data_IF_539083979242
#
_entry.id   IF_539083979242
#
_cell.length_a   1.000
_cell.length_b   1.000
_cell.length_c   1.000
_cell.angle_alpha   90.00
_cell.angle_beta   90.00
_cell.angle_gamma   90.00
#
_symmetry.space_group_name_H-M   'P 1'
#
loop_
_entity.id
_entity.type
_entity.pdbx_description
1 polymer ?
#
# COMPACT_ATOMS: atom_id res chain seq x y z
N UNK A 1 -3.28 33.28 27.42
CA UNK A 1 -3.39 33.03 26.43
C UNK A 1 -3.60 31.86 25.67
N UNK A 2 -4.51 31.53 25.15
CA UNK A 2 -4.71 30.05 24.19
C UNK A 2 -3.48 30.13 23.23
N UNK A 3 -2.80 28.55 23.53
CA UNK A 3 -1.58 28.85 22.44
C UNK A 3 -2.00 28.76 21.14
N UNK A 4 -1.20 29.35 20.26
CA UNK A 4 -1.90 29.89 18.62
C UNK A 4 -0.95 27.99 18.43
N UNK A 5 -1.77 27.20 18.15
CA UNK A 5 -1.70 25.93 17.57
C UNK A 5 -1.18 26.10 16.27
N UNK A 6 -1.70 26.90 15.52
CA UNK A 6 -1.87 26.71 13.88
C UNK A 6 -0.26 27.08 13.66
N UNK A 7 0.00 28.59 14.82
CA UNK A 7 1.43 28.85 14.05
C UNK A 7 2.53 27.54 14.44
N UNK A 8 2.40 27.18 15.50
CA UNK A 8 3.14 26.16 15.85
C UNK A 8 3.38 25.18 15.10
N UNK A 9 2.54 24.48 14.57
CA UNK A 9 2.53 23.41 13.34
C UNK A 9 3.42 23.97 12.34
N UNK A 10 2.69 25.31 11.80
CA UNK A 10 3.51 25.85 10.92
C UNK A 10 5.09 25.87 10.85
N UNK A 11 5.27 26.47 11.85
CA UNK A 11 6.83 26.17 12.35
C UNK A 11 7.35 25.02 12.09
N UNK A 12 6.82 24.05 13.04
CA UNK A 12 7.39 22.11 13.48
C UNK A 12 6.97 21.69 11.68
N UNK A 13 6.44 22.01 10.73
CA UNK A 13 6.56 21.50 9.23
C UNK A 13 7.60 22.04 8.52
N UNK A 14 8.08 23.89 8.72
CA UNK A 14 8.80 23.62 7.79
C UNK A 14 10.32 23.41 9.06
N UNK A 15 10.41 22.87 9.69
CA UNK A 15 11.38 22.65 10.38
C UNK A 15 12.04 21.24 9.76
N UNK A 16 11.12 20.06 9.76
CA UNK A 16 10.65 18.88 9.14
C UNK A 16 11.19 19.24 7.40
N UNK A 17 10.52 19.83 7.17
CA UNK A 17 11.08 20.11 5.50
C UNK A 17 12.35 20.88 5.06
N UNK A 18 13.40 21.77 6.73
CA UNK A 18 14.83 21.45 6.40
C UNK A 18 15.67 20.68 6.94
N UNK A 19 14.87 19.46 7.35
CA UNK A 19 15.51 18.35 7.09
C UNK A 19 15.80 18.16 9.26
N UNK A 20 15.69 19.03 9.95
CA UNK A 20 15.84 19.37 11.42
C UNK A 20 14.63 18.25 12.42
N UNK A 21 15.92 17.78 12.87
CA UNK A 21 15.25 16.14 13.62
C UNK A 21 14.75 17.17 14.77
N UNK A 22 13.03 16.05 15.27
CA UNK A 22 12.17 16.19 16.32
C UNK A 22 12.81 16.85 17.54
N UNK A 23 13.91 16.25 18.05
CA UNK A 23 14.38 16.47 19.19
C UNK A 23 14.78 17.98 19.34
N UNK A 24 15.80 18.46 18.03
CA UNK A 24 16.29 19.71 17.91
C UNK A 24 15.01 20.82 17.93
N UNK A 25 14.10 19.91 17.69
CA UNK A 25 12.69 21.43 17.40
C UNK A 25 12.00 21.08 18.85
N UNK A 26 12.47 20.01 19.42
CA UNK A 26 10.98 20.21 21.02
C UNK A 26 12.30 21.19 21.60
N UNK A 27 13.70 21.21 21.64
CA UNK A 27 14.45 21.86 22.02
C UNK A 27 14.59 22.98 21.72
N UNK A 28 14.36 23.35 20.73
CA UNK A 28 14.42 24.98 20.25
C UNK A 28 12.64 25.82 20.73
N UNK A 29 11.97 25.05 20.93
CA UNK A 29 10.19 25.66 21.39
C UNK A 29 10.60 25.71 23.12
N UNK A 30 11.26 24.59 23.40
CA UNK A 30 11.33 24.54 24.98
C UNK A 30 11.58 25.96 25.51
N UNK A 31 13.14 26.14 24.69
CA UNK A 31 14.23 27.85 25.09
C UNK A 31 13.60 28.69 24.58
N UNK A 32 12.20 28.66 23.69
CA UNK A 32 11.33 29.78 22.84
C UNK A 32 10.30 30.02 24.29
N UNK A 33 10.15 29.24 25.14
CA UNK A 33 9.35 29.44 25.76
C UNK A 33 7.84 28.73 26.14
N UNK A 34 7.83 27.82 24.69
CA UNK A 34 6.89 27.06 24.85
C UNK A 34 6.76 25.64 25.55
N UNK A 35 5.13 25.64 26.03
CA UNK A 35 5.01 24.30 27.33
C UNK A 35 5.17 23.28 26.60
N UNK A 36 6.27 22.39 27.36
CA UNK A 36 6.32 20.98 27.34
C UNK A 36 5.08 20.14 26.63
N UNK A 37 4.00 19.92 27.54
CA UNK A 37 3.17 19.60 27.11
C UNK A 37 2.57 19.83 25.67
N UNK A 38 2.05 20.91 25.40
CA UNK A 38 2.11 21.71 24.03
C UNK A 38 2.92 21.50 23.11
N UNK A 39 4.19 21.42 23.10
CA UNK A 39 4.96 20.95 22.04
C UNK A 39 4.81 19.43 21.76
N UNK A 40 5.01 18.94 22.71
CA UNK A 40 4.76 17.57 22.74
C UNK A 40 3.52 16.72 21.66
N UNK A 41 2.30 17.63 22.49
CA UNK A 41 0.75 17.04 21.19
C UNK A 41 0.82 17.69 20.34
N UNK A 42 1.64 18.57 19.87
CA UNK A 42 2.02 19.02 18.13
C UNK A 42 3.23 18.02 17.39
N UNK A 43 4.05 17.74 18.56
CA UNK A 43 5.14 17.42 17.54
C UNK A 43 4.63 15.62 17.66
N UNK A 44 3.99 15.13 18.38
CA UNK A 44 3.08 14.08 17.89
C UNK A 44 2.53 13.97 16.91
N UNK A 45 2.68 13.32 15.39
CA UNK A 45 1.40 13.45 14.24
C UNK A 45 0.43 13.47 15.04
N UNK A 46 -0.87 14.63 14.94
CA UNK A 46 -2.04 14.49 15.70
C UNK A 46 -2.55 12.99 14.85
N UNK A 47 -3.49 12.38 15.66
CA UNK A 47 -3.81 11.24 14.90
C UNK A 47 -5.19 11.81 14.33
N UNK A 48 -4.20 12.17 13.09
CA UNK A 48 -5.09 12.60 12.30
C UNK A 48 -6.40 12.66 12.65
N UNK A 49 -7.39 13.75 12.98
CA UNK A 49 -8.83 14.05 13.58
C UNK A 49 -9.61 13.27 12.31
N UNK A 50 -9.66 11.65 12.83
CA UNK A 50 -10.28 10.94 11.56
C UNK A 50 -11.52 12.08 11.47
N UNK A 51 -11.67 12.79 10.24
CA UNK A 51 -12.55 13.32 9.42
C UNK A 51 -13.12 12.12 8.89
N UNK A 52 -14.31 11.42 10.01
CA UNK A 52 -15.03 11.20 9.60
C UNK A 52 -16.19 12.16 8.98
N UNK A 53 -15.64 12.93 7.96
CA UNK A 53 -16.49 12.01 6.86
C UNK A 53 -16.07 11.10 6.34
N UNK A 54 -17.22 9.85 6.62
CA UNK A 54 -17.58 9.08 5.93
C UNK A 54 -17.86 9.77 4.82
N UNK A 55 -16.82 10.54 3.72
CA UNK A 55 -16.26 10.05 3.01
C UNK A 55 -17.13 8.86 2.68
N UNK A 56 -18.07 8.25 1.74
CA UNK A 56 -17.72 7.04 1.59
C UNK A 56 -16.69 6.42 1.28
N UNK A 57 -16.23 5.51 2.13
CA UNK A 57 -15.10 4.85 2.11
C UNK A 57 -15.20 4.38 0.53
N UNK A 58 -14.64 4.25 -0.28
CA UNK A 58 -14.90 3.94 -1.65
C UNK A 58 -13.98 2.63 -1.50
N UNK A 59 -14.48 1.68 -0.52
CA UNK A 59 -13.31 0.30 -0.54
C UNK A 59 -13.93 -0.35 -1.65
N UNK A 60 -13.53 0.07 -2.86
CA UNK A 60 -13.78 -0.73 -4.64
C UNK A 60 -12.78 -1.26 -4.62
N UNK A 61 -12.57 -2.41 -5.11
CA UNK A 61 -11.68 -3.13 -5.70
C UNK A 61 -10.30 -2.68 -5.52
N UNK A 62 -10.06 -1.54 -6.41
CA UNK A 62 -8.97 -0.68 -7.17
C UNK A 62 -8.64 0.37 -5.81
N UNK A 63 -9.39 0.85 -4.73
CA UNK A 63 -9.21 1.76 -4.03
C UNK A 63 -7.93 1.47 -2.96
N UNK A 64 -7.80 2.87 -2.37
CA UNK A 64 -6.48 2.46 -0.92
C UNK A 64 -4.94 2.01 -1.16
N UNK A 65 -4.48 1.56 -0.51
CA UNK A 65 -2.54 1.41 -1.08
C UNK A 65 -2.50 0.22 -0.18
N UNK A 66 -1.52 -0.25 -0.33
CA UNK A 66 -0.53 -1.09 0.00
C UNK A 66 0.59 -1.49 0.26
N UNK A 67 1.08 -1.87 1.29
CA UNK A 67 2.46 -1.71 1.60
C UNK A 67 3.63 -2.58 1.29
N UNK A 68 4.31 -2.21 1.13
CA UNK A 68 5.66 -3.57 0.49
C UNK A 68 5.22 -5.03 1.31
N UNK A 69 4.86 -5.12 2.49
CA UNK A 69 4.29 -6.23 3.25
C UNK A 69 3.56 -7.06 2.66
N UNK A 70 2.34 -6.15 2.14
CA UNK A 70 1.26 -6.71 1.70
C UNK A 70 1.35 -7.13 0.02
N UNK A 71 1.95 -6.17 -0.20
CA UNK A 71 2.62 -6.61 -1.77
C UNK A 71 3.71 -8.02 -1.77
N UNK A 72 4.35 -8.10 -1.07
CA UNK A 72 5.52 -9.07 -1.02
C UNK A 72 4.01 -10.62 -0.86
N UNK A 73 3.87 -10.38 -0.03
CA UNK A 73 3.07 -11.62 0.71
C UNK A 73 1.63 -12.14 -0.65
N UNK A 74 1.06 -10.23 -1.56
CA UNK A 74 0.42 -10.98 -2.91
C UNK A 74 1.44 -11.82 -3.63
N UNK A 75 2.48 -11.28 -3.83
CA UNK A 75 3.52 -11.94 -4.82
C UNK A 75 3.70 -13.34 -4.29
N UNK A 76 4.27 -13.79 -3.07
CA UNK A 76 4.40 -14.97 -2.77
C UNK A 76 3.18 -15.67 -2.94
N UNK A 77 2.01 -15.36 -2.79
CA UNK A 77 0.31 -16.07 -2.93
C UNK A 77 0.78 -16.44 -4.48
N UNK A 78 0.98 -15.63 -5.25
CA UNK A 78 0.65 -15.89 -6.83
C UNK A 78 1.76 -16.59 -7.50
N UNK A 79 3.33 -16.92 -6.38
CA UNK A 79 4.01 -17.62 -7.04
C UNK A 79 3.83 -19.12 -6.52
N UNK A 80 3.27 -19.34 -4.97
CA UNK A 80 2.73 -20.24 -4.67
C UNK A 80 1.74 -20.98 -5.75
N UNK A 81 0.54 -20.26 -6.38
CA UNK A 81 -0.81 -20.44 -6.99
C UNK A 81 0.16 -21.20 -8.22
N UNK A 82 0.94 -20.26 -9.29
CA UNK A 82 1.56 -20.66 -9.91
C UNK A 82 2.51 -22.25 -10.21
N UNK A 83 3.28 -22.05 -9.22
CA UNK A 83 3.81 -23.59 -8.91
C UNK A 83 3.18 -24.70 -8.15
N UNK A 84 2.16 -24.55 -8.20
CA UNK A 84 1.39 -25.33 -8.12
C UNK A 84 0.51 -25.89 -8.74
N UNK A 85 -0.21 -25.23 -9.84
CA UNK A 85 -0.66 -25.08 -11.44
C UNK A 85 -0.04 -25.77 -12.15
N UNK A 86 1.64 -25.68 -12.00
CA UNK A 86 2.48 -26.20 -12.57
C UNK A 86 2.56 -27.76 -12.42
N UNK A 87 2.79 -27.24 -11.17
CA UNK A 87 2.78 -28.96 -10.81
C UNK A 87 1.51 -30.21 -10.71
N UNK A 88 0.55 -29.71 -11.12
CA UNK A 88 -0.30 -30.42 -11.41
C UNK A 88 -0.52 -30.88 -13.14
N UNK A 89 0.17 -29.48 -13.80
CA UNK A 89 0.32 -29.85 -15.27
C UNK A 89 1.17 -30.86 -15.42
N UNK A 90 2.00 -31.27 -14.34
CA UNK A 90 2.88 -32.01 -15.18
C UNK A 90 2.51 -33.89 -14.47
N UNK A 91 1.44 -33.70 -13.78
CA UNK A 91 0.52 -35.04 -13.40
C UNK A 91 0.36 -35.77 -14.65
N UNK A 92 0.45 -37.01 -14.61
CA UNK A 92 0.24 -37.61 -15.97
C UNK A 92 -1.13 -37.91 -15.98
N UNK A 93 -1.89 -37.10 -16.74
CA UNK A 93 -3.44 -36.77 -17.27
C UNK A 93 -4.02 -38.37 -18.23
N UNK A 94 -4.84 -39.53 -17.56
CA UNK A 94 -5.33 -40.52 -17.94
C UNK A 94 -5.93 -40.32 -19.22
N UNK A 95 -6.79 -39.72 -19.73
CA UNK A 95 -7.46 -39.31 -21.03
C UNK A 95 -7.34 -38.20 -21.82
N UNK A 96 -7.30 -38.20 -22.80
CA UNK A 96 -7.66 -37.21 -23.72
C UNK A 96 -8.81 -35.90 -23.31
N UNK A 97 -9.48 -36.38 -22.64
CA UNK A 97 -10.86 -35.57 -22.11
C UNK A 97 -10.27 -34.96 -21.00
N UNK A 98 -9.76 -35.59 -20.53
CA UNK A 98 -9.06 -35.04 -18.95
C UNK A 98 -7.91 -33.79 -19.04
N UNK A 99 -7.43 -34.21 -19.89
CA UNK A 99 -6.34 -32.85 -20.90
C UNK A 99 -6.99 -31.57 -21.32
N UNK A 100 -8.06 -31.63 -22.10
CA UNK A 100 -8.68 -30.38 -22.56
C UNK A 100 -9.40 -29.86 -20.98
N UNK A 101 -9.98 -30.93 -20.16
CA UNK A 101 -10.52 -30.12 -18.60
C UNK A 101 -9.85 -29.41 -18.05
N UNK A 102 -8.26 -30.03 -18.03
CA UNK A 102 -7.49 -29.60 -17.05
C UNK A 102 -6.95 -28.21 -17.60
N UNK A 103 -6.35 -28.52 -19.07
CA UNK A 103 -6.45 -26.78 -19.88
C UNK A 103 -7.02 -25.70 -19.86
N UNK A 104 -8.38 -26.00 -20.41
CA UNK A 104 -9.56 -24.76 -19.60
C UNK A 104 -9.68 -24.78 -18.26
N UNK A 105 -9.38 -25.20 -17.53
CA UNK A 105 -9.44 -25.13 -16.00
C UNK A 105 -8.76 -24.17 -15.74
N UNK A 106 -7.26 -24.56 -15.87
CA UNK A 106 -6.35 -23.59 -15.97
C UNK A 106 -6.29 -22.47 -16.44
N UNK A 107 -6.74 -22.48 -18.14
CA UNK A 107 -6.47 -20.94 -18.64
C UNK A 107 -7.96 -19.54 -17.64
N UNK A 108 -8.69 -20.57 -17.15
CA UNK A 108 -10.18 -20.03 -16.53
C UNK A 108 -9.42 -19.23 -15.50
N UNK A 109 -8.40 -20.37 -14.19
CA UNK A 109 -8.43 -19.78 -13.09
C UNK A 109 -7.11 -18.59 -13.53
N UNK A 110 -6.01 -18.88 -14.22
CA UNK A 110 -5.36 -17.68 -14.78
C UNK A 110 -6.46 -16.46 -14.57
N UNK A 111 -7.50 -16.74 -15.93
CA UNK A 111 -8.17 -15.17 -16.06
C UNK A 111 -8.85 -14.49 -14.80
N UNK A 112 -9.19 -14.87 -13.92
CA UNK A 112 -9.91 -14.70 -12.72
C UNK A 112 -8.49 -14.06 -11.66
N UNK A 113 -7.25 -14.64 -12.12
CA UNK A 113 -6.37 -14.09 -10.76
C UNK A 113 -5.91 -12.76 -11.36
N UNK A 114 -6.23 -12.07 -12.95
CA UNK A 114 -5.54 -10.86 -13.73
C UNK A 114 -6.44 -9.77 -13.03
N UNK A 115 -7.41 -9.38 -12.77
CA UNK A 115 -8.16 -8.21 -11.82
C UNK A 115 -7.59 -8.37 -10.67
N UNK A 116 -7.35 -9.76 -9.94
CA UNK A 116 -6.73 -9.50 -8.35
C UNK A 116 -5.34 -8.52 -8.28
N UNK A 117 -4.38 -9.53 -9.68
CA UNK A 117 -3.06 -8.50 -9.70
C UNK A 117 -3.47 -7.58 -10.23
N UNK A 118 -4.15 -6.54 -11.09
CA UNK A 118 -3.92 -5.17 -11.47
C UNK A 118 -4.14 -4.67 -10.14
N UNK A 119 -5.25 -4.86 -9.38
CA UNK A 119 -5.63 -4.53 -8.03
C UNK A 119 -4.37 -3.95 -7.16
N UNK A 120 -3.80 -4.91 -7.19
CA UNK A 120 -2.79 -5.34 -6.28
C UNK A 120 -1.80 -4.10 -6.72
N UNK A 121 -1.07 -4.11 -7.86
CA UNK A 121 -0.31 -3.31 -8.65
C UNK A 121 -0.70 -1.78 -8.40
N UNK A 122 -2.02 -1.21 -8.42
CA UNK A 122 -2.55 0.04 -8.48
C UNK A 122 -2.72 0.89 -7.43
N UNK A 123 -3.05 -0.19 -5.90
CA UNK A 123 -2.49 0.31 -4.72
C UNK A 123 -1.19 0.01 -4.32
N UNK A 124 -0.23 -0.37 -5.32
CA UNK A 124 0.58 -0.29 -4.70
C UNK A 124 1.85 0.89 -5.59
N UNK A 125 1.31 1.10 -6.47
CA UNK A 125 1.63 2.81 -7.32
C UNK A 125 0.96 3.75 -6.23
N UNK A 126 -0.73 3.70 -5.93
CA UNK A 126 -0.97 4.64 -5.17
C UNK A 126 -0.12 5.08 -3.82
N UNK A 127 0.18 4.05 -3.29
CA UNK A 127 1.15 3.68 -1.71
C UNK A 127 2.55 4.70 -2.24
N UNK A 128 2.79 4.68 -3.63
CA UNK A 128 3.77 5.92 -4.04
C UNK A 128 3.29 7.37 -4.73
N UNK A 129 2.26 7.49 -4.30
CA UNK A 129 1.17 8.58 -4.90
C UNK A 129 1.63 8.89 -5.94
N UNK A 130 1.75 7.69 -6.72
CA UNK A 130 1.42 7.66 -8.32
C UNK A 130 0.03 7.29 -9.02
N UNK A 131 0.15 7.46 -10.10
CA UNK A 131 -1.28 6.93 -10.35
C UNK A 131 -1.13 5.24 -11.17
N UNK A 132 -2.43 4.84 -11.13
CA UNK A 132 -2.56 3.30 -10.95
C UNK A 132 -2.66 2.85 -12.14
N UNK A 133 -2.73 3.95 -13.28
CA UNK A 133 -2.43 3.77 -14.70
C UNK A 133 -1.37 3.27 -14.84
N UNK A 134 0.13 3.42 -14.15
CA UNK A 134 1.36 2.52 -14.19
C UNK A 134 1.64 1.32 -14.39
N UNK A 135 -0.03 0.94 -14.38
CA UNK A 135 0.28 -0.69 -13.63
C UNK A 135 0.09 -1.35 -15.08
N UNK A 136 -0.28 -0.51 -16.10
CA UNK A 136 -0.39 -1.07 -17.68
C UNK A 136 1.03 -1.30 -18.48
N UNK A 137 1.94 -0.89 -18.00
CA UNK A 137 3.27 -1.08 -17.98
C UNK A 137 3.76 -2.69 -17.82
N UNK A 138 2.67 -3.40 -17.18
CA UNK A 138 3.20 -4.65 -16.20
C UNK A 138 2.44 -5.70 -17.82
N UNK A 139 1.61 -5.07 -18.54
CA UNK A 139 1.50 -5.93 -20.32
C UNK A 139 2.68 -5.79 -20.78
N UNK A 140 3.95 -5.04 -20.94
CA UNK A 140 4.93 -5.72 -21.43
C UNK A 140 5.30 -6.77 -20.93
N UNK A 141 6.23 -7.53 -21.44
CA UNK A 141 6.91 -8.85 -21.32
C UNK A 141 8.11 -8.54 -20.56
N UNK A 142 8.29 -8.81 -19.71
CA UNK A 142 10.22 -8.92 -18.55
C UNK A 142 9.87 -7.60 -17.57
N UNK A 143 9.04 -6.61 -18.71
CA UNK A 143 9.32 -5.13 -17.86
C UNK A 143 8.33 -5.32 -16.32
N UNK A 144 7.40 -6.24 -16.69
CA UNK A 144 6.37 -5.96 -15.19
C UNK A 144 7.04 -6.83 -14.17
N UNK A 145 8.04 -7.96 -14.65
CA UNK A 145 8.75 -8.47 -13.46
C UNK A 145 10.10 -7.90 -12.97
N UNK A 146 10.55 -6.45 -13.84
CA UNK A 146 11.21 -5.62 -13.75
C UNK A 146 10.76 -4.49 -12.58
N UNK A 147 9.58 -4.16 -12.83
CA UNK A 147 8.61 -3.23 -11.84
C UNK A 147 7.95 -3.90 -10.71
N UNK A 148 7.66 -4.93 -10.74
CA UNK A 148 7.17 -5.30 -9.37
C UNK A 148 8.31 -5.85 -8.44
N UNK A 149 9.66 -6.26 -9.25
CA UNK A 149 10.55 -6.49 -8.04
C UNK A 149 11.26 -5.05 -7.45
N UNK A 150 10.89 -3.71 -8.35
CA UNK A 150 11.63 -2.23 -7.96
C UNK A 150 10.55 -2.20 -7.30
N UNK A 151 9.13 -2.19 -6.91
CA UNK A 151 8.29 -1.75 -5.98
C UNK A 151 8.28 -2.37 -4.57
N UNK A 152 9.33 -3.32 -4.97
CA UNK A 152 9.28 -4.26 -3.50
C UNK A 152 10.50 -3.62 -2.70
N UNK A 153 11.43 -2.55 -3.18
CA UNK A 153 12.52 -2.08 -2.74
C UNK A 153 12.06 -0.60 -1.99
N UNK A 154 11.60 -0.35 -3.41
CA UNK A 154 10.54 1.53 -3.06
C UNK A 154 9.82 1.46 -1.73
N UNK A 155 10.50 2.83 -0.94
CA UNK A 155 9.32 3.62 0.32
C UNK A 155 8.40 3.70 -0.28
N UNK A 156 6.90 3.34 0.13
CA UNK A 156 5.93 4.15 -0.08
C UNK A 156 5.69 5.62 1.36
N UNK A 157 4.75 6.54 0.92
CA UNK A 157 4.46 7.43 1.66
C UNK A 157 4.28 7.46 3.32
N UNK A 158 5.24 8.33 3.91
CA UNK A 158 5.45 8.10 5.39
C UNK A 158 4.04 8.62 6.09
N UNK A 159 3.34 9.82 5.73
CA UNK A 159 2.05 9.96 5.69
C UNK A 159 1.04 9.18 4.85
N UNK A 160 -0.30 10.17 5.52
CA UNK A 160 -1.15 9.97 4.27
C UNK A 160 -1.34 11.00 2.70
N UNK A 161 -1.59 10.29 1.81
CA UNK A 161 -1.47 10.43 0.63
C UNK A 161 -2.88 10.51 -0.25
N UNK A 162 -2.49 11.23 -1.54
CA UNK A 162 -3.80 11.12 -2.22
C UNK A 162 -5.49 10.35 -1.98
N UNK A 163 -4.35 9.06 -1.84
CA UNK A 163 -5.25 7.99 -1.86
C UNK A 163 -5.49 7.26 -0.98
N UNK A 164 -5.68 7.64 0.46
CA UNK A 164 -5.90 7.77 1.74
C UNK A 164 -4.58 7.46 2.82
N UNK A 165 -5.15 7.31 4.16
CA UNK A 165 -4.18 7.31 5.32
C UNK A 165 -4.27 6.11 5.07
N UNK A 166 -2.74 6.30 5.76
CA UNK A 166 -1.59 5.10 6.30
C UNK A 166 -2.23 3.59 6.35
N UNK A 167 -2.25 2.87 5.31
CA UNK A 167 -2.86 1.32 5.43
C UNK A 167 -2.73 0.72 6.78
N UNK A 168 -3.51 0.35 7.27
CA UNK A 168 -2.97 -0.33 8.51
C UNK A 168 -2.29 -1.43 8.89
N UNK A 169 -1.42 -1.70 9.41
CA UNK A 169 -0.28 -3.38 9.14
C UNK A 169 -1.01 -4.34 9.72
N UNK A 170 -2.22 -4.22 9.26
CA UNK A 170 -2.89 -5.95 8.79
C UNK A 170 -1.97 -6.34 7.89
N UNK A 171 -1.56 -7.61 8.20
CA UNK A 171 -1.61 -8.73 7.02
C UNK A 171 -2.28 -9.72 6.83
N UNK A 172 -3.35 -9.15 6.98
CA UNK A 172 -4.78 -10.31 6.76
C UNK A 172 -5.25 -10.84 5.30
N UNK A 173 -5.42 -11.91 4.93
CA UNK A 173 -5.54 -11.82 3.77
C UNK A 173 -6.50 -11.18 3.09
N UNK A 174 -7.80 -10.96 3.76
CA UNK A 174 -8.68 -9.74 4.02
C UNK A 174 -7.89 -8.33 3.37
N UNK A 175 -6.74 -7.89 4.12
CA UNK A 175 -6.45 -6.79 3.51
C UNK A 175 -5.83 -6.64 2.41
N UNK A 176 -5.11 -7.73 2.18
CA UNK A 176 -4.05 -8.12 0.93
C UNK A 176 -4.79 -7.94 -0.18
N UNK A 177 -6.05 -8.37 -0.15
CA UNK A 177 -6.63 -8.54 -1.57
C UNK A 177 -8.30 -7.22 -1.89
N UNK A 178 -8.69 -7.08 -0.68
CA UNK A 178 -9.12 -5.41 -0.71
C UNK A 178 -10.76 -6.19 -0.47
N UNK A 179 -10.86 -7.05 0.00
CA UNK A 179 -12.04 -7.52 0.49
C UNK A 179 -12.24 -7.01 1.93
N UNK A 180 -12.99 -6.03 1.93
CA UNK A 180 -13.83 -5.26 3.00
C UNK A 180 -14.75 -5.60 3.60
N UNK A 181 -14.99 -5.50 5.19
CA UNK A 181 -16.15 -6.17 5.70
C UNK A 181 -17.40 -5.88 5.23
#
# INVERSE_FOLDING_TARGET
>A
MDPDYASLRAYIDTQRRSGVTDTVIHQNLHASGWPDATVQQVLIPLPQSVSISASASDDGFFSGRIRRLGFLMAIVYFLAYFVAALAISFIGHGSRIINIVTVLMGMLAILAVIPILISIHIRRWHDLNQSGWLTLLNLIPFIGLIISVALLFIPGSVSANTYGNIAARSLSPRSIFGFAK
#
